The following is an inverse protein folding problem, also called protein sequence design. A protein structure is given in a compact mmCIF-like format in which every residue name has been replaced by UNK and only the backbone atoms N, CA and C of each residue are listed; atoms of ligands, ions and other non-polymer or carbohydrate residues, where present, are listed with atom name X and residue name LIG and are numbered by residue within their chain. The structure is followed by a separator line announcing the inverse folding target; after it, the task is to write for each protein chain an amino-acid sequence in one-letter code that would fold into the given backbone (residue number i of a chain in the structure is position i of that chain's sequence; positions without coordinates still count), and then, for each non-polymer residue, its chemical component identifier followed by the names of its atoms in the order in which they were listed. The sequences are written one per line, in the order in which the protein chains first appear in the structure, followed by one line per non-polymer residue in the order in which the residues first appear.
data_IF_603111577131
#
_entry.id   IF_603111577131
#
_cell.length_a   1.000
_cell.length_b   1.000
_cell.length_c   1.000
_cell.angle_alpha   90.00
_cell.angle_beta   90.00
_cell.angle_gamma   90.00
#
_symmetry.space_group_name_H-M   'P 1'
#
loop_
_entity.id
_entity.type
_entity.pdbx_description
1 polymer ?
#
# COMPACT_ATOMS: atom_id res chain seq x y z
N UNK A 1 -11.09 1.13 -4.22
CA UNK A 1 -9.52 1.06 -4.37
C UNK A 1 -9.84 1.00 -6.07
N UNK A 2 -8.58 1.12 -6.58
CA UNK A 2 -8.28 1.00 -8.18
C UNK A 2 -7.24 0.10 -8.49
N UNK A 3 -8.05 -1.12 -8.88
CA UNK A 3 -6.73 -2.16 -9.64
C UNK A 3 -6.26 -1.72 -11.18
N UNK A 4 -5.57 -1.87 -11.26
CA UNK A 4 -4.78 -1.78 -12.85
C UNK A 4 -3.39 -2.15 -12.79
N UNK A 5 -2.68 -3.12 -14.13
CA UNK A 5 -2.10 -2.93 -13.75
C UNK A 5 -0.86 -1.62 -14.36
N UNK A 6 -1.35 -0.36 -14.65
CA UNK A 6 -0.68 0.11 -14.96
C UNK A 6 1.03 0.26 -15.59
N UNK A 7 0.86 -0.17 -16.69
CA UNK A 7 1.59 -0.65 -17.52
C UNK A 7 2.11 1.07 -18.24
N UNK A 8 1.78 2.26 -17.99
CA UNK A 8 2.09 3.01 -18.73
C UNK A 8 2.15 4.46 -17.90
N UNK A 9 3.31 5.34 -17.44
CA UNK A 9 3.95 6.16 -16.31
C UNK A 9 2.79 7.56 -16.72
N UNK A 10 2.39 7.61 -17.96
CA UNK A 10 1.71 8.91 -17.82
C UNK A 10 0.09 9.02 -17.76
N UNK A 11 -0.48 7.69 -17.84
CA UNK A 11 -1.92 7.55 -17.54
C UNK A 11 -1.62 7.72 -16.11
N UNK A 12 -0.63 6.92 -15.09
CA UNK A 12 -0.49 6.74 -13.65
C UNK A 12 -0.69 8.16 -12.94
N UNK A 13 0.50 9.19 -13.94
CA UNK A 13 0.38 10.10 -13.43
C UNK A 13 -0.71 10.85 -13.42
N UNK A 14 -1.68 10.67 -14.17
CA UNK A 14 -2.84 11.55 -14.43
C UNK A 14 -4.27 11.20 -13.65
N UNK A 15 -3.70 10.50 -13.23
CA UNK A 15 -4.50 9.72 -12.58
C UNK A 15 -4.32 9.78 -11.09
N UNK A 16 -3.12 9.85 -10.82
CA UNK A 16 -2.73 11.04 -9.13
C UNK A 16 -3.53 12.15 -9.06
N UNK A 17 -2.98 12.95 -10.21
CA UNK A 17 -3.76 14.17 -10.32
C UNK A 17 -5.26 14.53 -9.71
N UNK A 18 -6.04 13.76 -11.25
CA UNK A 18 -7.69 13.24 -10.84
C UNK A 18 -8.01 13.15 -9.17
N UNK A 19 -7.59 12.28 -8.81
CA UNK A 19 -7.51 11.86 -7.74
C UNK A 19 -7.07 12.98 -6.35
N UNK A 20 -6.38 13.38 -6.38
CA UNK A 20 -5.64 14.99 -5.98
C UNK A 20 -6.63 16.07 -6.12
N UNK A 21 -6.66 16.18 -7.43
CA UNK A 21 -7.72 17.82 -7.49
C UNK A 21 -9.41 16.99 -7.09
N UNK A 22 -9.81 16.06 -6.85
CA UNK A 22 -10.86 15.35 -6.08
C UNK A 22 -11.14 15.68 -4.69
N UNK A 23 -9.71 15.77 -3.89
CA UNK A 23 -9.37 15.70 -2.92
C UNK A 23 -9.06 14.12 -2.08
N UNK A 24 -9.09 13.61 -2.80
CA UNK A 24 -8.23 12.39 -2.29
C UNK A 24 -7.38 12.52 -1.88
N UNK A 25 -6.74 11.28 -0.62
CA UNK A 25 -5.18 10.91 -0.61
C UNK A 25 -5.35 9.85 -1.23
N UNK A 26 -3.87 9.40 -1.41
CA UNK A 26 -3.56 8.01 -2.45
C UNK A 26 -2.58 7.43 -1.78
N UNK A 27 -2.92 5.85 -1.40
CA UNK A 27 -1.88 5.10 -1.40
C UNK A 27 -1.50 4.37 -2.68
N UNK A 28 -0.35 3.98 -3.15
CA UNK A 28 0.07 3.30 -3.83
C UNK A 28 0.60 2.03 -3.42
N UNK A 29 0.08 0.85 -3.83
CA UNK A 29 0.62 -0.61 -3.67
C UNK A 29 0.58 -1.25 -5.04
N UNK A 30 2.25 -1.57 -5.32
CA UNK A 30 2.72 -1.91 -6.12
C UNK A 30 3.04 -3.48 -5.72
N UNK A 31 2.85 -4.50 -6.75
CA UNK A 31 2.71 -5.97 -6.73
C UNK A 31 3.66 -6.73 -7.52
N UNK A 32 4.85 -6.85 -7.53
CA UNK A 32 6.02 -7.25 -8.27
C UNK A 32 6.00 -9.16 -8.29
N UNK A 33 6.54 -9.41 -9.17
CA UNK A 33 6.86 -11.14 -9.83
C UNK A 33 8.02 -10.79 -10.42
N UNK A 34 8.53 -12.38 -11.01
CA UNK A 34 9.20 -12.19 -11.94
C UNK A 34 8.73 -12.47 -13.12
N UNK A 35 8.63 -12.07 -14.62
CA UNK A 35 8.07 -12.80 -15.50
C UNK A 35 7.41 -14.00 -15.78
N UNK A 36 8.33 -14.63 -15.18
CA UNK A 36 8.08 -16.52 -15.26
C UNK A 36 7.01 -17.13 -14.37
N UNK A 37 7.21 -16.13 -12.88
CA UNK A 37 5.94 -16.68 -12.00
C UNK A 37 5.05 -16.02 -12.59
N UNK A 38 4.41 -14.55 -13.05
CA UNK A 38 3.31 -14.08 -13.54
C UNK A 38 2.67 -14.87 -14.46
N UNK A 39 3.71 -15.46 -15.69
CA UNK A 39 3.48 -16.74 -16.97
C UNK A 39 2.33 -17.22 -16.22
N UNK A 40 3.26 -18.18 -15.55
CA UNK A 40 2.76 -19.86 -14.48
C UNK A 40 1.57 -19.07 -13.40
N UNK A 41 1.26 -18.19 -12.84
CA UNK A 41 0.22 -18.06 -11.98
C UNK A 41 -1.35 -18.07 -13.23
N UNK A 42 -0.83 -16.58 -14.48
CA UNK A 42 -1.92 -16.45 -15.04
C UNK A 42 -2.27 -17.75 -16.00
N UNK A 43 -1.56 -18.66 -16.38
CA UNK A 43 -2.05 -20.64 -16.53
C UNK A 43 -2.64 -21.40 -15.95
N UNK A 44 -1.95 -21.02 -14.47
CA UNK A 44 -2.68 -22.07 -13.63
C UNK A 44 -4.16 -21.26 -12.93
N UNK A 45 -4.44 -20.35 -13.02
CA UNK A 45 -5.72 -19.44 -13.01
C UNK A 45 -6.66 -19.81 -13.79
N UNK A 46 -6.16 -19.57 -15.30
CA UNK A 46 -7.19 -20.32 -16.19
C UNK A 46 -7.40 -21.69 -16.45
N UNK A 47 -6.54 -22.39 -15.97
CA UNK A 47 -6.53 -23.87 -16.00
C UNK A 47 -7.90 -24.76 -14.78
N UNK A 48 -7.59 -23.80 -13.46
CA UNK A 48 -8.35 -23.77 -12.28
C UNK A 48 -9.91 -23.57 -12.21
N UNK A 49 -9.71 -22.54 -13.48
CA UNK A 49 -11.31 -21.80 -14.39
C UNK A 49 -11.67 -23.11 -14.83
N UNK A 50 -10.95 -23.10 -15.57
CA UNK A 50 -11.39 -24.59 -16.81
C UNK A 50 -12.07 -25.82 -16.53
N UNK A 51 -11.03 -26.19 -15.63
CA UNK A 51 -10.80 -27.48 -14.85
C UNK A 51 -12.20 -27.91 -14.19
N UNK A 52 -12.43 -26.29 -12.78
CA UNK A 52 -14.21 -26.04 -12.62
C UNK A 52 -15.14 -26.17 -13.25
N UNK A 53 -14.88 -25.40 -14.40
CA UNK A 53 -16.22 -25.56 -15.34
C UNK A 53 -16.54 -26.68 -15.99
N UNK A 54 -15.60 -27.47 -16.21
CA UNK A 54 -15.58 -29.15 -16.70
C UNK A 54 -16.26 -29.84 -15.40
N UNK A 55 -15.97 -29.75 -14.24
CA UNK A 55 -16.42 -30.39 -13.20
C UNK A 55 -17.82 -30.48 -12.87
N UNK A 56 -18.37 -28.77 -13.06
CA UNK A 56 -19.66 -28.36 -12.86
C UNK A 56 -20.76 -28.56 -13.62
N UNK A 57 -20.19 -28.44 -14.76
CA UNK A 57 -21.55 -28.05 -16.10
C UNK A 57 -21.71 -26.39 -16.11
N UNK A 58 -21.58 -25.71 -15.01
CA UNK A 58 -21.61 -24.54 -15.06
C UNK A 58 -20.43 -23.40 -15.44
N UNK A 59 -20.91 -22.21 -16.13
CA UNK A 59 -20.46 -21.22 -16.60
C UNK A 59 -18.92 -21.98 -18.14
N UNK A 60 -19.01 -21.13 -18.71
CA UNK A 60 -17.79 -21.39 -19.73
C UNK A 60 -16.34 -21.49 -19.30
N UNK A 61 -15.75 -21.45 -18.11
CA UNK A 61 -14.57 -20.86 -17.74
C UNK A 61 -14.06 -19.76 -18.06
N UNK A 62 -12.27 -20.04 -17.08
CA UNK A 62 -12.07 -18.86 -17.48
C UNK A 62 -10.91 -18.57 -18.84
N UNK A 63 -10.89 -16.91 -18.91
CA UNK A 63 -10.75 -16.81 -20.20
C UNK A 63 -9.10 -16.52 -20.75
N UNK A 64 -8.11 -17.25 -21.51
CA UNK A 64 -7.28 -17.88 -22.08
C UNK A 64 -6.52 -16.04 -21.60
N UNK A 65 -5.08 -16.26 -21.39
CA UNK A 65 -4.54 -14.88 -21.38
C UNK A 65 -3.39 -15.32 -22.05
N UNK A 66 -3.09 -15.00 -23.86
CA UNK A 66 -1.89 -15.32 -24.41
C UNK A 66 -0.67 -14.87 -23.75
N UNK A 67 0.47 -15.29 -24.11
CA UNK A 67 1.85 -15.06 -23.37
C UNK A 67 2.52 -13.78 -24.01
N UNK A 68 2.12 -13.69 -24.72
CA UNK A 68 2.35 -12.67 -25.36
C UNK A 68 2.07 -11.20 -24.41
N UNK A 69 1.21 -11.05 -24.12
CA UNK A 69 0.29 -10.17 -23.81
C UNK A 69 0.61 -9.72 -22.22
N UNK A 70 1.29 -10.74 -21.86
CA UNK A 70 1.78 -11.15 -20.27
C UNK A 70 3.60 -10.65 -20.70
N UNK A 71 4.28 -10.88 -21.73
CA UNK A 71 5.57 -10.14 -21.63
C UNK A 71 5.45 -8.91 -22.32
N UNK A 72 4.43 -8.24 -22.63
CA UNK A 72 4.42 -6.85 -23.19
C UNK A 72 4.19 -6.02 -22.26
N UNK A 73 3.94 -6.70 -20.71
CA UNK A 73 4.11 -5.48 -19.22
C UNK A 73 5.40 -6.15 -19.00
N UNK A 74 6.79 -6.37 -19.46
CA UNK A 74 7.69 -6.52 -18.89
C UNK A 74 8.63 -5.45 -19.72
N UNK A 75 9.67 -4.76 -19.41
CA UNK A 75 10.97 -4.37 -19.96
C UNK A 75 12.05 -4.73 -20.82
N UNK A 76 11.36 -6.02 -21.24
CA UNK A 76 12.33 -6.94 -21.76
C UNK A 76 12.70 -8.57 -21.35
N UNK A 77 13.50 -9.65 -21.52
CA UNK A 77 13.38 -10.71 -21.40
C UNK A 77 13.62 -10.86 -19.38
N UNK A 78 14.79 -9.98 -19.52
CA UNK A 78 15.37 -9.76 -17.59
C UNK A 78 14.42 -8.52 -17.44
N UNK A 79 13.51 -7.78 -18.12
CA UNK A 79 13.44 -6.49 -17.69
C UNK A 79 12.44 -6.63 -16.06
N UNK A 80 12.52 -5.56 -15.13
CA UNK A 80 11.22 -5.32 -14.35
C UNK A 80 9.53 -5.22 -15.36
N UNK A 81 8.96 -5.54 -14.64
CA UNK A 81 7.58 -4.78 -14.90
C UNK A 81 7.61 -3.21 -15.14
N UNK A 82 6.34 -2.88 -16.02
CA UNK A 82 6.43 -1.72 -16.85
C UNK A 82 5.36 -0.78 -15.42
N UNK A 83 4.55 -1.51 -14.52
CA UNK A 83 3.78 -1.28 -13.58
C UNK A 83 4.79 -0.53 -12.53
N UNK A 84 6.25 -1.16 -11.75
CA UNK A 84 6.91 -0.86 -11.44
C UNK A 84 7.53 0.60 -11.30
N UNK A 85 8.01 1.12 -12.44
CA UNK A 85 8.37 2.11 -13.01
C UNK A 85 6.99 3.01 -13.05
N UNK A 86 5.92 3.11 -13.57
CA UNK A 86 4.51 3.46 -13.35
C UNK A 86 4.17 4.19 -11.66
N UNK A 87 4.23 3.10 -11.27
CA UNK A 87 4.02 3.32 -9.49
C UNK A 87 5.52 4.25 -8.87
N UNK A 88 6.69 4.02 -9.45
CA UNK A 88 7.48 4.85 -8.77
C UNK A 88 6.94 6.28 -9.54
N UNK A 89 7.00 6.74 -11.18
CA UNK A 89 6.51 7.80 -11.06
C UNK A 89 5.39 8.38 -10.33
N UNK A 90 4.00 7.69 -10.38
CA UNK A 90 2.99 8.29 -9.50
C UNK A 90 3.47 8.63 -8.30
N UNK A 91 4.17 7.52 -7.25
CA UNK A 91 4.35 8.00 -5.87
C UNK A 91 5.12 9.44 -6.07
N UNK A 92 6.20 9.25 -7.06
CA UNK A 92 7.10 10.46 -7.06
C UNK A 92 6.27 12.39 -7.30
N UNK A 93 5.82 11.68 -8.19
CA UNK A 93 4.81 13.21 -8.69
C UNK A 93 3.70 13.51 -8.30
N UNK A 94 2.92 12.49 -7.55
CA UNK A 94 1.54 12.81 -6.94
C UNK A 94 1.27 13.73 -5.40
N UNK A 95 1.10 14.96 -5.08
CA UNK A 95 1.31 15.49 -3.89
C UNK A 95 0.43 14.76 -3.14
N UNK A 96 -0.84 14.52 -3.47
CA UNK A 96 -1.75 13.89 -2.53
C UNK A 96 -1.33 11.88 -2.36
N UNK A 97 0.06 11.53 -2.81
CA UNK A 97 0.43 10.61 -2.34
C UNK A 97 1.04 10.55 -0.86
N UNK A 98 0.59 9.51 0.02
CA UNK A 98 0.53 9.61 1.42
C UNK A 98 1.37 8.24 2.01
N UNK A 99 1.86 7.20 0.98
CA UNK A 99 2.41 6.23 0.82
C UNK A 99 2.53 5.18 -0.33
N UNK A 100 3.56 4.80 -0.41
CA UNK A 100 4.14 3.87 -1.54
C UNK A 100 4.79 2.40 -1.30
N UNK A 101 3.86 1.67 -0.87
CA UNK A 101 4.28 0.04 -0.57
C UNK A 101 4.62 -0.47 -1.93
N UNK A 102 5.75 -0.92 -1.81
CA UNK A 102 6.09 -2.33 -3.29
C UNK A 102 6.57 -3.57 -2.66
N UNK A 103 5.89 -4.50 -3.12
CA UNK A 103 5.91 -5.90 -2.84
C UNK A 103 6.35 -6.79 -3.93
N UNK A 104 7.30 -7.46 -3.51
CA UNK A 104 8.30 -8.39 -4.62
C UNK A 104 7.43 -10.34 -3.77
N UNK A 105 7.34 -10.73 -4.84
CA UNK A 105 7.05 -12.47 -4.63
C UNK A 105 8.21 -13.28 -5.54
N UNK A 106 9.11 -13.81 -4.99
CA UNK A 106 11.06 -13.87 -5.87
C UNK A 106 9.93 -15.46 -6.38
N UNK A 107 9.35 -16.41 -6.03
CA UNK A 107 9.18 -17.64 -6.68
C UNK A 107 7.67 -17.59 -5.78
N UNK A 108 6.90 -18.78 -6.86
CA UNK A 108 5.70 -19.92 -6.36
C UNK A 108 6.01 -20.22 -4.33
N UNK A 109 5.29 -19.98 -3.98
CA UNK A 109 5.22 -19.97 -2.34
C UNK A 109 6.07 -20.09 -1.28
N UNK A 110 6.83 -19.09 -2.10
CA UNK A 110 7.35 -17.38 -1.14
C UNK A 110 6.96 -16.55 -0.77
N UNK A 111 7.34 -16.75 0.73
CA UNK A 111 6.52 -15.25 1.16
C UNK A 111 6.20 -13.79 0.54
N UNK A 112 5.69 -13.14 0.20
CA UNK A 112 5.64 -11.59 -0.06
C UNK A 112 6.69 -11.42 0.99
N UNK A 113 7.76 -10.12 0.26
CA UNK A 113 8.56 -8.77 1.13
C UNK A 113 7.88 -7.42 0.58
N UNK A 114 8.39 -7.06 1.31
CA UNK A 114 8.19 -5.45 1.28
C UNK A 114 9.81 -5.12 0.73
N UNK A 115 9.69 -4.47 -0.08
CA UNK A 115 11.13 -3.87 -0.72
C UNK A 115 10.92 -2.77 -0.64
N UNK A 116 9.92 -1.85 -0.60
CA UNK A 116 9.70 -0.52 -0.45
C UNK A 116 8.59 -0.13 0.02
N UNK A 117 8.86 0.53 1.71
CA UNK A 117 8.04 1.43 2.17
C UNK A 117 8.13 2.99 2.42
N UNK A 118 7.55 3.92 1.56
CA UNK A 118 7.49 5.42 1.64
C UNK A 118 6.54 5.92 1.96
N UNK A 119 6.36 6.90 2.48
CA UNK A 119 5.70 8.19 2.74
C UNK A 119 5.69 9.61 2.80
N UNK A 120 4.84 10.05 2.99
CA UNK A 120 5.22 11.53 2.96
C UNK A 120 4.49 12.09 4.19
N UNK A 121 5.11 12.95 5.24
CA UNK A 121 4.56 13.12 6.48
C UNK A 121 3.62 14.34 6.59
N UNK A 122 3.92 15.09 4.97
CA UNK A 122 2.73 15.81 4.87
C UNK A 122 2.58 16.12 3.12
N UNK A 123 0.95 16.52 2.95
CA UNK A 123 0.89 16.33 1.56
C UNK A 123 2.19 17.20 0.93
N UNK A 124 2.42 17.31 -0.22
CA UNK A 124 3.46 17.57 -0.94
C UNK A 124 5.23 17.59 -0.81
N UNK A 125 4.99 17.21 0.96
CA UNK A 125 6.71 17.09 1.60
C UNK A 125 7.33 15.81 0.63
N UNK A 126 8.33 15.86 1.53
CA UNK A 126 9.30 14.78 0.77
C UNK A 126 8.95 13.46 0.98
N UNK A 127 9.31 12.31 -0.04
CA UNK A 127 8.96 11.01 0.27
C UNK A 127 10.32 10.57 1.01
N UNK A 128 9.58 9.99 2.05
CA UNK A 128 11.08 9.18 2.93
C UNK A 128 10.43 7.79 3.46
N UNK A 129 11.68 7.18 3.61
CA UNK A 129 10.85 5.58 4.73
C UNK A 129 9.83 5.66 5.40
N UNK A 130 8.63 5.08 5.36
CA UNK A 130 7.78 5.32 6.12
C UNK A 130 7.77 5.06 7.95
N UNK A 131 9.25 3.98 7.79
CA UNK A 131 9.54 4.15 9.68
C UNK A 131 10.13 4.66 9.88
N UNK A 132 10.46 6.05 9.52
CA UNK A 132 11.06 7.41 9.80
C UNK A 132 9.72 8.05 10.05
N UNK A 133 8.56 8.37 9.59
CA UNK A 133 7.45 9.00 9.89
C UNK A 133 6.81 8.16 10.61
N UNK A 134 6.96 6.62 11.26
CA UNK A 134 6.14 6.63 12.44
C UNK A 134 7.46 6.45 13.60
N UNK A 135 8.06 6.49 13.28
CA UNK A 135 9.13 6.98 14.22
C UNK A 135 8.66 8.19 15.30
N UNK A 136 8.78 9.06 14.41
CA UNK A 136 8.36 10.38 14.65
C UNK A 136 7.05 11.11 15.68
N UNK A 137 6.01 10.15 14.91
CA UNK A 137 4.72 10.15 15.70
C UNK A 137 5.07 10.01 16.56
N UNK A 138 5.34 8.26 16.65
CA UNK A 138 5.60 7.50 18.03
C UNK A 138 6.46 8.54 19.40
N UNK A 139 7.18 9.22 18.77
CA UNK A 139 8.38 9.97 19.93
C UNK A 139 7.46 11.48 20.08
N UNK A 140 6.98 11.84 19.34
CA UNK A 140 5.89 13.19 19.76
C UNK A 140 5.00 12.64 20.54
N UNK A 141 4.13 11.69 20.39
CA UNK A 141 2.77 11.16 21.25
C UNK A 141 3.44 10.52 23.13
N UNK A 142 4.66 10.07 22.74
CA UNK A 142 5.81 9.65 24.19
C UNK A 142 5.85 11.12 25.45
N UNK A 143 5.99 12.37 24.24
CA UNK A 143 6.35 13.43 24.78
C UNK A 143 5.04 13.97 25.58
N UNK A 144 3.76 13.83 24.87
CA UNK A 144 3.03 14.58 25.13
C UNK A 144 2.31 14.84 26.35
N UNK A 145 2.21 13.27 27.43
CA UNK A 145 1.56 12.53 28.27
C UNK A 145 2.69 12.92 29.74
N UNK A 146 3.56 13.38 29.58
CA UNK A 146 4.00 14.41 30.90
C UNK A 146 3.65 15.45 31.60
N UNK A 147 2.18 15.38 31.39
CA UNK A 147 1.16 16.10 32.91
C UNK A 147 2.01 15.69 33.82
N UNK A 148 2.65 16.83 34.77
CA UNK A 148 3.41 16.52 36.36
C UNK A 148 1.79 16.76 37.37
N UNK A 149 1.83 15.31 37.96
CA UNK A 149 0.66 15.34 39.06
C UNK A 149 1.07 16.70 39.91
N UNK A 150 0.10 17.12 40.13
CA UNK A 150 0.09 18.86 41.19
C UNK A 150 -0.14 17.80 41.92
N UNK A 151 0.51 18.03 43.58
CA UNK A 151 0.48 17.90 44.68
C UNK A 151 -1.14 18.32 45.45
N UNK A 152 -2.43 17.66 45.12
CA UNK A 152 -3.38 18.17 46.26
C UNK A 152 -3.20 18.50 47.84
N UNK A 153 -2.98 19.44 48.23
CA UNK A 153 -3.02 20.23 49.35
C UNK A 153 -4.32 19.57 49.89
N UNK A 154 -4.21 18.70 50.85
CA UNK A 154 -5.34 18.29 51.86
C UNK A 154 -5.58 19.58 52.81
N UNK A 155 -6.59 20.06 52.80
CA UNK A 155 -6.81 21.22 53.87
C UNK A 155 -7.98 20.36 54.84
N UNK A 156 -7.31 19.91 56.12
CA UNK A 156 -7.80 19.12 57.23
C UNK A 156 -9.23 19.98 58.06
N UNK A 157 -10.24 20.10 58.16
CA UNK A 157 -11.49 20.28 58.41
C UNK A 157 -11.77 20.07 59.89
N UNK A 158 -11.39 20.99 60.39
CA UNK A 158 -11.68 21.10 62.01
C UNK A 158 -12.92 20.50 62.07
N UNK A 159 -12.99 19.92 63.72
CA UNK A 159 -14.18 19.65 64.02
C UNK A 159 -15.41 20.76 64.32
N UNK A 160 -16.93 20.00 64.12
CA UNK A 160 -17.84 20.99 64.55
C UNK A 160 -18.33 20.62 65.34
N UNK A 161 -18.84 21.49 67.03
CA UNK A 161 -19.24 21.12 67.93
C UNK A 161 -20.93 20.95 67.75
N UNK A 162 -20.72 20.00 68.96
CA UNK A 162 -22.36 19.73 69.29
C UNK A 162 -23.12 20.92 69.45
N UNK A 163 -24.48 21.44 69.56
CA UNK A 163 -25.40 21.82 70.85
C UNK A 163 -27.27 21.06 70.46
N UNK A 164 -27.19 20.61 71.50
CA UNK A 164 -28.44 20.23 71.81
C UNK A 164 -29.64 19.54 71.09
#
# INVERSE_FOLDING_TARGET
MIDSVLSKPAPAVELGEKLATAGYEVEVVDLEVPHELSQARIAQRWRQSYEGAVVTGEELGGRWVPSVYARDVFNGPDGRSRSQESAAALAASCPAMVRYRRFWTEAEYTPMRVENDKGRSQRAGELIDHSLITARTRSATSFGTSTRPTPHRSIARGPQTERE
#
